data_IF_945498686331
#
_entry.id   IF_945498686331
#
_cell.length_a   1.000
_cell.length_b   1.000
_cell.length_c   1.000
_cell.angle_alpha   90.00
_cell.angle_beta   90.00
_cell.angle_gamma   90.00
#
_symmetry.space_group_name_H-M   'P 1'
#
loop_
_entity.id
_entity.type
_entity.pdbx_description
1 polymer ?
#
# COMPACT_ATOMS: atom_id res chain seq x y z
N UNK A 1 -28.88 98.25 -78.07
CA UNK A 1 -29.16 96.48 -78.60
C UNK A 1 -27.57 96.52 -78.79
N UNK A 2 -27.12 95.56 -78.41
CA UNK A 2 -27.41 93.86 -78.90
C UNK A 2 -26.01 93.42 -77.73
N UNK A 3 -27.00 92.57 -76.43
CA UNK A 3 -26.41 91.35 -76.37
C UNK A 3 -24.65 91.02 -75.77
N UNK A 4 -24.88 90.17 -74.73
CA UNK A 4 -23.96 89.23 -74.25
C UNK A 4 -23.66 88.07 -74.66
N UNK A 5 -22.50 87.36 -74.63
CA UNK A 5 -22.31 85.98 -74.55
C UNK A 5 -21.52 85.30 -73.14
N UNK A 6 -22.11 84.17 -73.11
CA UNK A 6 -21.87 83.50 -71.64
C UNK A 6 -20.97 82.54 -71.65
N UNK A 7 -20.65 82.18 -70.18
CA UNK A 7 -20.03 81.45 -69.24
C UNK A 7 -19.06 79.51 -70.27
N UNK A 8 -18.16 79.86 -69.97
CA UNK A 8 -17.71 78.53 -70.22
C UNK A 8 -16.70 77.87 -68.74
N UNK A 9 -17.36 76.84 -68.13
CA UNK A 9 -17.37 76.32 -66.85
C UNK A 9 -16.22 75.09 -67.48
N UNK A 10 -15.14 75.47 -66.37
CA UNK A 10 -14.23 74.36 -66.94
C UNK A 10 -14.11 73.47 -65.66
N UNK A 11 -14.50 71.97 -66.17
CA UNK A 11 -13.89 71.08 -65.13
C UNK A 11 -12.95 70.36 -65.15
N UNK A 12 -12.57 70.26 -63.91
CA UNK A 12 -11.08 69.70 -63.26
C UNK A 12 -11.32 68.50 -63.18
N UNK A 13 -9.76 68.57 -64.11
CA UNK A 13 -9.35 67.01 -64.24
C UNK A 13 -9.64 65.86 -63.38
N UNK A 14 -10.32 64.74 -63.51
CA UNK A 14 -10.19 64.13 -62.44
C UNK A 14 -8.36 63.10 -62.39
N UNK A 15 -7.72 63.27 -61.47
CA UNK A 15 -6.60 62.71 -61.13
C UNK A 15 -6.56 61.18 -61.47
N UNK A 16 -6.04 60.54 -62.21
CA UNK A 16 -5.54 59.38 -61.74
C UNK A 16 -4.74 58.76 -60.86
N UNK A 17 -5.68 58.57 -59.79
CA UNK A 17 -4.53 58.23 -58.51
C UNK A 17 -3.61 56.86 -59.27
N UNK A 18 -2.31 57.44 -58.66
CA UNK A 18 -1.10 55.90 -58.79
C UNK A 18 -1.01 55.00 -57.88
N UNK A 19 -0.91 53.47 -57.83
CA UNK A 19 -0.78 52.69 -57.34
C UNK A 19 -0.17 52.96 -55.77
N UNK A 20 0.91 54.32 -55.56
CA UNK A 20 1.67 54.55 -54.95
C UNK A 20 0.87 55.75 -53.97
N UNK A 21 0.15 55.98 -54.69
CA UNK A 21 -1.12 57.31 -53.70
C UNK A 21 -2.16 56.37 -53.18
N UNK A 22 -2.50 55.39 -53.77
CA UNK A 22 -3.64 54.72 -52.70
C UNK A 22 -2.57 53.97 -51.84
N UNK A 23 -1.48 53.61 -51.78
CA UNK A 23 -0.73 53.23 -50.44
C UNK A 23 -0.62 54.57 -49.28
N UNK A 24 -0.36 55.65 -50.05
CA UNK A 24 -0.37 56.68 -48.84
C UNK A 24 -1.30 56.80 -48.19
N UNK A 25 -2.68 56.97 -48.97
CA UNK A 25 -4.11 57.05 -48.59
C UNK A 25 -3.98 56.12 -47.73
N UNK A 26 -4.15 54.48 -47.36
CA UNK A 26 -4.24 53.70 -46.97
C UNK A 26 -3.15 53.95 -45.61
N UNK A 27 -2.40 54.63 -45.93
CA UNK A 27 -1.59 54.67 -44.53
C UNK A 27 -1.95 55.77 -43.71
N UNK A 28 -2.64 57.18 -44.55
CA UNK A 28 -2.59 58.24 -43.84
C UNK A 28 -3.84 57.85 -43.06
N UNK A 29 -5.25 57.21 -43.43
CA UNK A 29 -6.11 56.52 -43.21
C UNK A 29 -5.78 55.72 -41.97
N UNK A 30 -4.60 55.14 -42.05
CA UNK A 30 -4.60 54.55 -40.42
C UNK A 30 -3.88 55.12 -39.13
N UNK A 31 -3.32 56.18 -39.48
CA UNK A 31 -2.38 57.34 -38.80
C UNK A 31 -3.65 58.12 -38.05
N UNK A 32 -4.71 58.24 -39.25
CA UNK A 32 -5.87 59.44 -38.77
C UNK A 32 -6.50 58.12 -37.34
N UNK A 33 -6.99 56.78 -37.67
CA UNK A 33 -7.46 55.87 -37.18
C UNK A 33 -6.79 56.07 -35.92
N UNK A 34 -5.54 55.10 -35.53
CA UNK A 34 -4.97 55.13 -33.81
C UNK A 34 -5.17 56.20 -33.69
N UNK A 35 -4.68 57.36 -33.85
CA UNK A 35 -4.47 59.09 -32.99
C UNK A 35 -6.46 59.36 -32.41
N UNK A 36 -7.54 58.74 -33.32
CA UNK A 36 -8.31 59.16 -33.02
C UNK A 36 -8.89 58.26 -31.80
N UNK A 37 -8.67 57.10 -31.68
CA UNK A 37 -8.68 55.61 -31.04
C UNK A 37 -7.21 54.97 -30.49
N UNK A 38 -6.69 55.41 -29.78
CA UNK A 38 -5.30 54.94 -29.25
C UNK A 38 -5.45 53.69 -28.75
N UNK A 39 -4.93 52.77 -29.72
CA UNK A 39 -5.22 51.20 -28.63
C UNK A 39 -4.82 51.34 -27.59
N UNK A 40 -5.60 50.20 -26.68
CA UNK A 40 -5.01 49.62 -25.06
C UNK A 40 -3.94 49.02 -24.92
N UNK A 41 -3.22 49.85 -24.46
CA UNK A 41 -1.67 49.57 -23.91
C UNK A 41 -1.69 47.72 -23.19
N UNK A 42 -1.88 47.16 -23.91
CA UNK A 42 -1.74 45.25 -23.35
C UNK A 42 -0.55 45.00 -22.84
N UNK A 43 0.39 45.89 -23.08
CA UNK A 43 2.05 45.10 -22.30
C UNK A 43 2.56 46.33 -21.63
N UNK A 44 2.67 46.87 -21.09
CA UNK A 44 3.66 47.98 -19.78
C UNK A 44 5.36 47.62 -20.37
N UNK A 45 5.51 46.00 -20.62
CA UNK A 45 7.34 46.10 -20.89
C UNK A 45 7.16 46.46 -22.49
N UNK A 46 6.45 45.55 -23.14
CA UNK A 46 6.48 45.76 -24.53
C UNK A 46 6.23 47.47 -25.09
N UNK A 47 5.05 48.31 -23.99
CA UNK A 47 5.32 49.57 -24.42
C UNK A 47 6.26 50.59 -24.41
N UNK A 48 7.42 49.77 -23.49
CA UNK A 48 8.16 51.02 -23.28
C UNK A 48 9.41 50.17 -23.87
N UNK A 49 9.65 49.27 -24.64
CA UNK A 49 10.85 48.51 -25.76
C UNK A 49 10.12 49.24 -27.12
N UNK A 50 8.99 49.57 -26.91
CA UNK A 50 8.61 50.19 -28.59
C UNK A 50 8.83 51.52 -28.18
N UNK A 51 9.20 52.30 -27.02
CA UNK A 51 9.30 53.64 -27.29
C UNK A 51 9.90 54.57 -28.09
N UNK A 52 11.08 54.07 -28.16
CA UNK A 52 12.20 54.42 -29.13
C UNK A 52 12.28 54.18 -30.19
N UNK A 53 11.73 52.83 -30.82
CA UNK A 53 11.97 51.83 -32.03
C UNK A 53 11.41 53.15 -33.10
N UNK A 54 12.34 53.20 -34.02
CA UNK A 54 12.68 53.73 -35.26
C UNK A 54 12.71 53.25 -36.68
N UNK A 55 12.75 51.93 -36.18
CA UNK A 55 12.93 50.57 -37.70
C UNK A 55 12.48 49.90 -37.03
N UNK A 56 11.44 49.26 -38.29
CA UNK A 56 10.71 47.86 -38.46
C UNK A 56 11.27 46.79 -38.00
N UNK A 57 12.33 46.83 -37.97
CA UNK A 57 14.16 45.79 -37.55
C UNK A 57 13.78 45.98 -35.90
N UNK A 58 13.75 47.26 -35.29
CA UNK A 58 13.85 47.40 -34.13
C UNK A 58 12.18 47.24 -33.27
N UNK A 59 11.42 47.37 -33.98
CA UNK A 59 9.82 46.74 -33.79
C UNK A 59 10.04 44.96 -33.41
N UNK A 60 10.58 44.77 -34.67
CA UNK A 60 10.24 43.20 -34.78
C UNK A 60 11.53 42.86 -33.29
N UNK A 61 12.22 43.33 -32.96
CA UNK A 61 13.34 43.14 -32.00
C UNK A 61 12.51 43.12 -30.83
N UNK A 62 11.51 44.41 -31.07
CA UNK A 62 10.80 44.62 -29.04
C UNK A 62 9.75 43.46 -29.60
N UNK A 63 9.42 43.00 -30.68
CA UNK A 63 8.39 42.12 -30.36
C UNK A 63 8.75 40.93 -29.54
N UNK A 64 9.40 40.71 -30.24
CA UNK A 64 10.36 39.21 -30.18
C UNK A 64 10.88 38.87 -28.73
N UNK A 65 11.61 39.84 -28.41
CA UNK A 65 12.64 39.85 -26.85
C UNK A 65 11.71 38.96 -25.91
N UNK A 66 12.52 37.92 -25.24
CA UNK A 66 11.25 37.09 -24.39
C UNK A 66 11.18 37.48 -23.27
N UNK A 67 9.55 37.48 -23.05
CA UNK A 67 8.86 38.01 -21.28
C UNK A 67 9.02 36.89 -20.42
N UNK A 68 10.56 36.01 -20.34
CA UNK A 68 10.95 34.80 -19.20
C UNK A 68 11.61 35.22 -18.21
N UNK A 69 11.11 35.40 -17.19
CA UNK A 69 11.36 34.91 -15.99
C UNK A 69 12.36 33.99 -15.72
N UNK A 70 13.21 33.49 -15.29
CA UNK A 70 14.08 32.40 -15.22
C UNK A 70 13.13 31.03 -14.56
N UNK A 71 13.31 30.65 -15.31
CA UNK A 71 12.08 29.24 -15.22
C UNK A 71 12.43 28.50 -13.58
N UNK A 72 13.91 28.94 -13.38
CA UNK A 72 14.05 28.88 -11.61
C UNK A 72 13.65 29.30 -10.71
N UNK A 73 13.16 30.69 -11.17
CA UNK A 73 12.50 31.72 -9.91
C UNK A 73 10.95 31.57 -10.23
N UNK A 74 10.52 30.70 -10.83
CA UNK A 74 8.96 30.19 -10.76
C UNK A 74 8.70 30.20 -9.64
N UNK A 75 7.62 30.26 -8.99
CA UNK A 75 7.33 30.11 -7.88
C UNK A 75 6.67 28.83 -7.70
N UNK A 76 6.16 28.11 -8.89
CA UNK A 76 5.66 26.76 -9.33
C UNK A 76 6.90 25.93 -9.44
N UNK A 77 7.98 26.47 -9.98
CA UNK A 77 8.56 25.60 -9.94
C UNK A 77 9.38 25.49 -8.40
N UNK A 78 9.70 26.04 -7.82
CA UNK A 78 10.19 26.17 -6.03
C UNK A 78 8.84 25.00 -5.58
N UNK A 79 8.09 25.26 -5.43
CA UNK A 79 6.96 24.88 -4.79
C UNK A 79 7.09 23.09 -5.44
N UNK A 80 7.39 22.59 -6.95
CA UNK A 80 7.50 21.24 -7.13
C UNK A 80 9.17 20.85 -6.81
N UNK A 81 10.14 21.39 -6.70
CA UNK A 81 10.87 20.78 -5.72
C UNK A 81 10.99 20.93 -4.30
N UNK A 82 10.27 21.37 -4.16
CA UNK A 82 9.87 21.53 -2.20
C UNK A 82 9.15 19.74 -2.55
N UNK A 83 8.04 19.91 -3.37
CA UNK A 83 6.99 18.65 -2.99
C UNK A 83 8.11 17.34 -4.27
N UNK A 84 8.98 17.67 -4.51
CA UNK A 84 9.74 16.59 -5.13
C UNK A 84 10.50 15.78 -3.69
N UNK A 85 11.02 16.81 -2.99
CA UNK A 85 12.38 16.70 -2.01
C UNK A 85 11.10 15.66 -0.92
N UNK A 86 10.22 16.58 -0.53
CA UNK A 86 8.96 15.49 0.28
C UNK A 86 8.91 14.08 -0.32
N UNK A 87 8.66 13.80 -1.36
CA UNK A 87 8.20 12.53 -2.23
C UNK A 87 9.21 11.56 -1.58
N UNK A 88 10.48 12.34 -2.02
CA UNK A 88 11.69 11.52 -2.06
C UNK A 88 12.06 11.40 -0.60
N UNK A 89 12.38 11.79 0.17
CA UNK A 89 11.90 11.65 1.86
C UNK A 89 10.79 10.28 2.22
N UNK A 90 9.97 10.84 1.98
CA UNK A 90 8.24 9.89 1.85
C UNK A 90 8.94 8.13 1.36
N UNK A 91 9.25 8.31 0.27
CA UNK A 91 9.59 6.99 -0.69
C UNK A 91 10.90 6.42 0.29
N UNK A 92 11.79 7.32 0.68
CA UNK A 92 12.98 6.36 1.51
C UNK A 92 12.44 6.17 2.64
N UNK A 93 11.61 6.81 3.66
CA UNK A 93 10.78 6.08 4.91
C UNK A 93 10.29 5.02 4.62
N UNK A 94 9.43 4.97 3.39
CA UNK A 94 8.26 3.91 3.22
C UNK A 94 9.48 2.75 2.67
N UNK A 95 10.85 2.86 2.05
CA UNK A 95 11.61 1.71 1.64
C UNK A 95 12.36 1.10 2.88
N UNK A 96 12.57 1.58 3.97
CA UNK A 96 13.05 1.53 4.93
C UNK A 96 12.04 0.97 5.93
N UNK A 97 10.75 1.15 6.03
CA UNK A 97 9.80 0.39 6.75
C UNK A 97 9.73 -0.80 6.12
N UNK A 98 9.11 -0.92 4.83
CA UNK A 98 9.07 -1.83 4.11
C UNK A 98 10.29 -3.29 4.11
N UNK A 99 11.65 -2.61 4.57
CA UNK A 99 12.62 -3.56 4.53
C UNK A 99 12.57 -4.13 6.23
N UNK A 100 12.15 -3.41 7.05
CA UNK A 100 11.27 -3.86 8.28
C UNK A 100 10.51 -5.13 8.31
N UNK A 101 9.75 -4.55 8.01
CA UNK A 101 8.40 -5.47 7.81
C UNK A 101 8.96 -7.23 6.93
N UNK A 102 9.89 -6.62 5.97
CA UNK A 102 9.88 -8.00 5.30
C UNK A 102 10.81 -8.76 6.10
N UNK A 103 12.00 -8.17 7.19
CA UNK A 103 12.66 -9.04 7.90
C UNK A 103 11.52 -9.42 9.13
N UNK A 104 10.80 -8.68 9.36
CA UNK A 104 9.68 -9.48 10.53
C UNK A 104 9.18 -10.50 10.04
N UNK A 105 8.24 -10.39 8.77
CA UNK A 105 7.98 -11.95 7.95
C UNK A 105 8.90 -12.89 8.03
N UNK A 106 10.00 -12.86 7.39
CA UNK A 106 10.92 -13.91 7.21
C UNK A 106 11.23 -14.73 8.97
N UNK A 107 11.35 -13.80 9.74
CA UNK A 107 11.25 -13.87 11.32
C UNK A 107 9.99 -15.14 11.45
N UNK A 108 8.96 -14.19 11.00
CA UNK A 108 7.35 -14.63 11.20
C UNK A 108 7.62 -16.31 10.53
N UNK A 109 7.73 -16.64 9.74
CA UNK A 109 7.93 -17.98 8.60
C UNK A 109 8.74 -18.56 9.28
N UNK A 110 9.64 -18.15 9.64
CA UNK A 110 10.64 -19.27 10.59
C UNK A 110 10.12 -19.60 11.37
N UNK A 111 9.66 -18.71 12.87
CA UNK A 111 8.92 -19.13 14.00
C UNK A 111 7.80 -20.24 13.27
N UNK A 112 6.64 -19.95 12.41
CA UNK A 112 5.66 -20.50 12.31
C UNK A 112 5.77 -22.25 11.78
N UNK A 113 7.18 -22.07 10.65
CA UNK A 113 7.80 -23.63 10.51
C UNK A 113 7.97 -24.54 11.71
N UNK A 114 8.98 -23.80 12.18
CA UNK A 114 9.65 -24.20 13.80
C UNK A 114 8.60 -25.09 14.45
N UNK A 115 7.40 -24.07 15.26
CA UNK A 115 6.09 -24.24 15.74
C UNK A 115 4.93 -25.43 15.04
N UNK A 116 5.43 -25.98 14.24
CA UNK A 116 4.53 -26.21 13.40
C UNK A 116 5.56 -27.63 13.18
N UNK A 117 6.73 -27.89 13.14
CA UNK A 117 7.25 -28.85 13.28
C UNK A 117 7.31 -29.49 14.59
N UNK A 118 7.61 -28.47 15.66
CA UNK A 118 7.32 -29.11 17.53
C UNK A 118 5.87 -29.99 17.86
N UNK A 119 4.77 -28.87 16.91
CA UNK A 119 3.15 -29.99 17.35
C UNK A 119 3.07 -31.09 16.83
N UNK A 120 3.97 -31.06 15.78
CA UNK A 120 4.27 -32.50 15.18
C UNK A 120 4.90 -33.60 15.49
N UNK A 121 6.30 -32.97 16.20
CA UNK A 121 6.59 -33.87 17.28
C UNK A 121 6.10 -34.81 18.28
N UNK A 122 5.38 -33.59 19.09
CA UNK A 122 4.58 -33.38 20.11
C UNK A 122 3.34 -34.60 19.99
N UNK A 123 2.69 -33.84 18.69
CA UNK A 123 2.17 -35.06 18.64
C UNK A 123 1.85 -37.19 18.09
N UNK A 124 3.14 -36.97 17.39
CA UNK A 124 3.92 -38.34 17.63
C UNK A 124 4.02 -38.67 18.76
N UNK A 125 4.88 -38.10 19.58
CA UNK A 125 5.05 -38.52 20.93
C UNK A 125 3.91 -38.95 21.69
N UNK A 126 2.54 -38.27 21.57
CA UNK A 126 1.22 -38.84 22.13
C UNK A 126 0.98 -39.68 21.67
N UNK A 127 0.82 -40.01 20.28
CA UNK A 127 0.47 -41.26 19.33
C UNK A 127 1.16 -42.77 19.76
N UNK A 128 2.36 -42.63 20.41
CA UNK A 128 2.96 -43.29 20.92
C UNK A 128 3.01 -43.83 22.30
N UNK A 129 2.87 -42.63 23.13
CA UNK A 129 2.46 -42.84 24.91
C UNK A 129 1.59 -43.81 24.67
N UNK A 130 0.27 -43.28 23.70
CA UNK A 130 -1.25 -43.98 23.33
C UNK A 130 -1.15 -45.26 23.57
N UNK A 131 -0.05 -45.47 22.27
CA UNK A 131 -0.08 -47.05 21.56
C UNK A 131 0.87 -47.95 23.00
N UNK A 132 1.44 -47.30 23.75
CA UNK A 132 2.29 -48.42 24.90
C UNK A 132 1.05 -48.31 26.21
N UNK A 133 0.47 -47.33 26.30
CA UNK A 133 -0.61 -47.54 27.43
C UNK A 133 -1.71 -48.57 27.09
N UNK A 134 -1.82 -48.73 25.97
CA UNK A 134 -2.77 -49.40 25.14
C UNK A 134 -2.69 -51.02 25.51
N UNK A 135 -0.63 -50.75 24.98
CA UNK A 135 -0.17 -53.01 25.54
C UNK A 135 -0.30 -52.69 26.76
N UNK A 136 0.25 -51.99 27.74
CA UNK A 136 0.55 -51.99 29.35
C UNK A 136 -1.28 -52.33 29.96
N UNK A 137 -2.03 -51.57 29.42
CA UNK A 137 -3.64 -52.10 29.83
C UNK A 137 -3.85 -53.71 29.64
N UNK A 138 -3.34 -54.07 27.92
CA UNK A 138 -3.42 -55.23 28.16
C UNK A 138 -3.03 -56.40 28.46
N UNK A 139 -1.85 -56.48 28.90
CA UNK A 139 -0.43 -56.90 30.17
C UNK A 139 -1.18 -56.70 31.20
N UNK A 140 -1.89 -56.18 31.58
CA UNK A 140 -2.24 -55.55 33.16
C UNK A 140 -3.17 -57.16 32.99
N UNK A 141 -4.42 -56.95 32.18
CA UNK A 141 -5.43 -57.71 32.32
C UNK A 141 -5.25 -58.96 32.31
N UNK A 142 -4.51 -59.46 31.30
CA UNK A 142 -3.65 -60.58 31.42
C UNK A 142 -3.16 -61.46 32.61
N UNK A 143 -2.00 -60.37 33.27
CA UNK A 143 -1.40 -60.54 34.30
C UNK A 143 -2.87 -60.74 35.72
N UNK A 144 -3.96 -59.52 35.41
CA UNK A 144 -5.28 -60.17 36.64
C UNK A 144 -5.96 -61.21 36.31
N UNK A 145 -6.06 -61.87 34.92
CA UNK A 145 -6.62 -63.49 34.82
C UNK A 145 -5.74 -64.37 35.64
N UNK A 146 -4.71 -63.99 35.17
CA UNK A 146 -3.87 -65.26 35.47
C UNK A 146 -3.68 -65.61 37.14
N UNK A 147 -3.71 -64.60 38.00
CA UNK A 147 -3.78 -64.04 39.53
C UNK A 147 -5.26 -65.00 39.97
N UNK A 148 -6.15 -64.89 39.39
CA UNK A 148 -7.47 -65.04 39.66
C UNK A 148 -7.70 -66.73 39.85
N UNK A 149 -6.74 -67.70 39.18
CA UNK A 149 -6.63 -69.22 39.50
C UNK A 149 -5.84 -69.96 41.05
N UNK A 150 -4.89 -68.70 40.91
CA UNK A 150 -3.89 -68.70 42.52
C UNK A 150 -4.55 -68.42 43.83
N UNK A 151 -5.96 -67.38 43.27
CA UNK A 151 -6.35 -66.68 44.33
C UNK A 151 -7.47 -68.06 44.76
N UNK A 152 -8.14 -68.00 44.09
CA UNK A 152 -9.26 -69.54 43.62
C UNK A 152 -8.70 -70.64 45.12
N UNK A 153 -7.45 -71.08 44.77
CA UNK A 153 -6.48 -72.28 45.11
C UNK A 153 -6.35 -71.54 46.59
N UNK A 154 -5.98 -70.47 47.31
CA UNK A 154 -5.33 -70.06 48.25
C UNK A 154 -6.50 -70.11 49.43
N UNK A 155 -8.00 -69.39 48.82
CA UNK A 155 -9.36 -68.82 48.85
C UNK A 155 -9.89 -71.13 49.84
N UNK A 156 -9.47 -71.87 48.32
CA UNK A 156 -9.91 -73.19 48.96
C UNK A 156 -9.04 -73.69 50.17
N UNK A 157 -8.12 -73.73 49.87
CA UNK A 157 -6.91 -74.14 50.95
C UNK A 157 -7.68 -73.57 52.51
N UNK A 158 -7.49 -72.09 52.34
CA UNK A 158 -8.12 -71.74 53.76
C UNK A 158 -9.06 -72.41 53.97
N UNK A 159 -10.31 -72.36 53.39
CA UNK A 159 -11.22 -73.40 53.97
C UNK A 159 -10.96 -74.65 54.40
N UNK A 160 -10.03 -75.83 53.78
CA UNK A 160 -9.95 -76.72 54.45
C UNK A 160 -9.23 -77.02 55.47
N UNK A 161 -8.26 -75.80 55.67
CA UNK A 161 -7.42 -75.67 56.72
C UNK A 161 -8.56 -75.39 58.06
N UNK A 162 -9.75 -74.55 58.17
CA UNK A 162 -10.67 -74.47 58.89
C UNK A 162 -11.39 -75.62 59.44
N UNK A 163 -12.03 -76.70 58.50
CA UNK A 163 -12.42 -77.84 58.64
C UNK A 163 -11.77 -78.57 59.38
N UNK A 164 -10.61 -78.77 58.97
CA UNK A 164 -9.38 -79.68 59.44
C UNK A 164 -9.12 -79.22 60.88
N UNK A 165 -9.20 -77.76 61.13
CA UNK A 165 -9.12 -78.00 62.85
C UNK A 165 -10.79 -77.90 63.30
N UNK A 166 -11.66 -77.91 62.61
CA UNK A 166 -12.65 -77.86 63.42
C UNK A 166 -13.14 -79.54 64.09
N UNK A 167 -12.30 -79.89 62.90
CA UNK A 167 -12.24 -81.71 63.23
C UNK A 167 -11.62 -82.02 64.62
N UNK A 168 -10.52 -81.54 64.16
CA UNK A 168 -10.07 -81.68 65.37
C UNK A 168 -10.04 -81.16 67.04
N UNK A 169 -10.12 -80.40 66.94
CA UNK A 169 -11.07 -79.72 67.85
C UNK A 169 -12.17 -80.65 68.55
N UNK A 170 -12.69 -80.93 67.71
CA UNK A 170 -13.98 -81.95 68.19
C UNK A 170 -13.86 -83.40 68.45
N UNK A 171 -12.90 -83.54 68.04
CA UNK A 171 -12.27 -85.09 68.07
C UNK A 171 -11.51 -84.85 69.42
N UNK A 172 -10.94 -84.34 69.69
CA UNK A 172 -10.20 -83.83 71.23
C UNK A 172 -11.18 -83.71 72.21
N UNK A 173 -12.42 -82.60 72.01
CA UNK A 173 -13.47 -82.48 72.74
C UNK A 173 -14.26 -84.44 73.03
N UNK A 174 -14.43 -84.81 71.78
CA UNK A 174 -15.22 -85.94 72.16
C UNK A 174 -14.23 -86.95 73.28
N UNK A 175 -13.03 -87.03 73.01
CA UNK A 175 -11.80 -88.11 73.76
C UNK A 175 -11.57 -87.46 75.15
N UNK A 176 -11.86 -86.44 75.42
CA UNK A 176 -11.82 -85.58 77.06
C UNK A 176 -13.17 -85.92 77.27
N UNK A 177 -14.33 -86.51 76.78
CA UNK A 177 -15.71 -86.23 77.59
C UNK A 177 -16.05 -87.90 77.76
N UNK A 178 -15.55 -88.55 76.77
CA UNK A 178 -14.95 -90.09 77.19
C UNK A 178 -14.07 -91.01 78.18
N UNK A 179 -13.14 -89.80 78.26
CA UNK A 179 -12.48 -89.97 79.43
C UNK A 179 -13.10 -89.66 81.09
N UNK A 180 -14.31 -88.72 81.20
CA UNK A 180 -14.72 -88.17 82.48
C UNK A 180 -16.35 -89.25 83.02
N UNK A 181 -16.44 -90.10 82.17
CA UNK A 181 -17.58 -90.37 82.36
C UNK A 181 -17.40 -92.20 82.96
#
# INVERSE_FOLDING_TARGET
>A
MVAAPAAGATEPPTAVLTASDHQFYRLAELVVSVARAPPARVDPVLDRRLEHTTTLEEVATAAVAPRRLPVAESEEMMSLRQEVDRLQALAKDTEDKLRVEMDLRVKSDVFCVQTSTELHEAQDRIDQLQAERLKLLERLTEAEATLKSPREVTASLERRIVDINAEATAAVGSSRQTASG
#
